data_IF_702097017293
#
_entry.id   IF_702097017293
#
_cell.length_a   1.000
_cell.length_b   1.000
_cell.length_c   1.000
_cell.angle_alpha   90.00
_cell.angle_beta   90.00
_cell.angle_gamma   90.00
#
_symmetry.space_group_name_H-M   'P 1'
#
loop_
_entity.id
_entity.type
_entity.pdbx_description
1 polymer ?
#
# COMPACT_ATOMS: atom_id res chain seq x y z
N UNK A 1 11.96 18.94 -13.94
CA UNK A 1 10.68 18.47 -13.93
C UNK A 1 11.06 16.66 -13.03
N UNK A 2 11.80 16.38 -11.56
CA UNK A 2 11.87 14.92 -11.30
C UNK A 2 10.71 14.00 -11.55
N UNK A 3 10.95 12.92 -12.67
CA UNK A 3 10.42 11.65 -13.36
C UNK A 3 9.16 11.23 -12.43
N UNK A 4 9.29 10.71 -11.43
CA UNK A 4 9.11 9.99 -10.44
C UNK A 4 7.66 10.95 -10.04
N UNK A 5 7.21 12.49 -10.32
CA UNK A 5 6.63 13.10 -9.61
C UNK A 5 5.39 13.19 -10.68
N UNK A 6 5.67 12.71 -11.84
CA UNK A 6 4.61 12.77 -13.06
C UNK A 6 3.39 11.62 -13.62
N UNK A 7 3.42 11.22 -12.21
CA UNK A 7 1.98 10.38 -12.47
C UNK A 7 0.65 10.71 -11.58
N UNK A 8 -0.46 10.62 -12.14
CA UNK A 8 -1.54 10.98 -11.34
C UNK A 8 -2.07 10.80 -9.61
N UNK A 9 -1.07 10.04 -9.14
CA UNK A 9 -1.14 9.97 -7.99
C UNK A 9 -0.35 11.14 -7.49
N UNK A 10 -0.11 12.50 -7.54
CA UNK A 10 -0.12 13.81 -7.37
C UNK A 10 -0.77 15.15 -7.90
N UNK A 11 -2.09 14.82 -8.53
CA UNK A 11 -2.73 15.88 -9.44
C UNK A 11 -2.96 16.75 -8.08
N UNK A 12 -3.34 16.37 -6.87
CA UNK A 12 -3.69 17.46 -6.08
C UNK A 12 -2.32 18.35 -5.83
N UNK A 13 -1.42 18.02 -5.85
CA UNK A 13 -0.13 19.09 -5.52
C UNK A 13 0.70 19.49 -6.64
N UNK A 14 -0.14 19.58 -7.90
CA UNK A 14 0.04 20.51 -8.81
C UNK A 14 0.09 22.02 -8.84
N UNK A 15 -0.59 22.35 -7.75
CA UNK A 15 -0.57 23.62 -7.78
C UNK A 15 1.23 24.48 -7.34
N UNK A 16 1.64 23.74 -6.29
CA UNK A 16 3.08 23.71 -5.74
C UNK A 16 3.68 23.07 -6.63
N UNK A 17 3.92 22.42 -7.16
CA UNK A 17 4.67 21.63 -8.38
C UNK A 17 5.22 23.21 -9.44
N UNK A 18 3.69 23.83 -9.80
CA UNK A 18 3.96 24.94 -10.37
C UNK A 18 4.36 26.19 -10.00
N UNK A 19 4.09 26.45 -8.76
CA UNK A 19 4.97 27.50 -7.61
C UNK A 19 6.55 27.34 -7.62
N UNK A 20 6.74 25.95 -7.33
CA UNK A 20 8.29 25.93 -7.29
C UNK A 20 8.92 26.10 -8.89
N UNK A 21 8.30 25.54 -9.58
CA UNK A 21 8.71 25.49 -10.97
C UNK A 21 9.20 26.83 -11.49
N UNK A 22 8.08 27.91 -11.00
CA UNK A 22 7.93 29.58 -11.64
C UNK A 22 9.14 29.99 -10.71
N UNK A 23 9.36 29.48 -9.75
CA UNK A 23 10.60 30.38 -8.33
C UNK A 23 12.02 30.01 -9.18
N UNK A 24 11.92 28.73 -10.02
CA UNK A 24 13.04 27.88 -10.49
C UNK A 24 13.51 28.52 -11.61
N UNK A 25 12.54 28.81 -12.18
CA UNK A 25 12.69 29.52 -13.91
C UNK A 25 13.20 31.44 -13.86
N UNK A 26 12.68 31.52 -12.37
CA UNK A 26 13.10 33.00 -11.89
C UNK A 26 14.38 33.55 -11.25
N UNK A 27 15.37 32.92 -11.86
CA UNK A 27 16.80 33.20 -11.79
C UNK A 27 17.95 32.12 -11.15
N UNK A 28 18.67 31.40 -11.50
CA UNK A 28 19.66 30.67 -10.80
C UNK A 28 19.76 31.05 -9.55
N UNK A 29 20.28 32.13 -9.32
CA UNK A 29 21.10 32.82 -8.26
C UNK A 29 19.76 32.90 -6.55
N UNK A 30 18.25 33.06 -7.06
CA UNK A 30 17.52 32.77 -5.93
C UNK A 30 17.01 31.56 -5.56
N UNK A 31 17.77 30.25 -6.62
CA UNK A 31 17.95 29.02 -6.09
C UNK A 31 19.25 28.83 -4.88
N UNK A 32 20.43 29.23 -5.20
CA UNK A 32 21.53 29.09 -4.80
C UNK A 32 21.41 29.61 -3.47
N UNK A 33 20.53 30.45 -2.97
CA UNK A 33 21.07 31.52 -1.76
C UNK A 33 19.21 31.00 -0.88
N UNK A 34 18.68 30.36 -1.71
CA UNK A 34 17.16 29.51 -1.09
C UNK A 34 15.95 30.52 -0.73
N UNK A 35 15.96 31.11 -1.61
CA UNK A 35 14.64 31.94 -1.71
C UNK A 35 13.51 30.95 -2.26
N UNK A 36 13.78 29.84 -3.01
CA UNK A 36 12.58 29.06 -2.92
C UNK A 36 12.10 28.05 -2.01
N UNK A 37 12.33 28.25 -0.84
CA UNK A 37 11.98 27.14 0.37
C UNK A 37 11.14 27.45 0.45
N UNK A 38 9.81 28.61 0.71
CA UNK A 38 8.31 28.39 1.13
C UNK A 38 8.10 27.45 -0.21
N UNK A 39 7.45 27.30 -1.36
CA UNK A 39 7.10 26.46 -2.13
C UNK A 39 7.50 25.11 -2.16
N UNK A 40 9.08 25.12 -1.94
CA UNK A 40 9.44 23.75 -1.97
C UNK A 40 8.93 22.85 -0.48
N UNK A 41 8.54 24.33 0.57
CA UNK A 41 8.16 22.70 1.33
C UNK A 41 6.77 22.63 1.46
N UNK A 42 5.67 23.57 0.98
CA UNK A 42 4.34 23.45 0.68
C UNK A 42 4.30 21.87 -0.01
N UNK A 43 5.22 22.14 -0.83
CA UNK A 43 5.01 21.05 -2.29
C UNK A 43 5.60 19.89 -1.29
N UNK A 44 6.67 19.75 -0.58
CA UNK A 44 6.88 18.50 0.45
C UNK A 44 6.26 18.18 1.21
N UNK A 45 5.54 19.27 1.78
CA UNK A 45 4.25 18.77 2.83
C UNK A 45 3.07 17.98 1.98
N UNK A 46 2.66 18.59 0.47
CA UNK A 46 1.71 18.08 0.02
C UNK A 46 2.15 16.41 -0.49
N UNK A 47 3.34 16.17 -0.89
CA UNK A 47 3.97 14.72 -1.57
C UNK A 47 3.57 14.17 -0.84
N UNK A 48 4.36 14.66 0.76
CA UNK A 48 4.06 13.57 2.37
C UNK A 48 2.85 12.79 2.92
N UNK A 49 1.67 14.15 2.41
CA UNK A 49 0.18 13.51 2.87
C UNK A 49 -0.01 12.84 1.75
N UNK A 50 -0.19 13.13 0.64
CA UNK A 50 -0.22 12.07 -0.77
C UNK A 50 0.39 10.60 -0.57
N UNK A 51 1.74 10.52 -0.47
CA UNK A 51 1.97 9.31 0.62
C UNK A 51 1.72 9.01 0.98
N UNK A 52 1.10 9.06 2.38
CA UNK A 52 0.61 8.42 3.51
C UNK A 52 -1.13 8.21 3.18
N UNK A 53 -1.58 9.24 2.25
CA UNK A 53 -3.07 8.58 1.79
C UNK A 53 -2.94 7.27 1.14
N UNK A 54 -1.92 7.75 -0.18
CA UNK A 54 -1.68 6.13 -0.60
C UNK A 54 -1.58 5.13 0.08
N UNK A 55 -0.56 5.15 1.17
CA UNK A 55 -0.55 3.91 2.03
C UNK A 55 -1.45 3.81 2.74
N UNK A 56 -2.19 4.31 3.33
CA UNK A 56 -3.86 3.75 3.71
C UNK A 56 -4.77 3.11 2.94
N UNK A 57 -4.87 3.64 1.68
CA UNK A 57 -5.61 2.66 0.86
C UNK A 57 -5.10 1.47 0.13
N UNK A 58 -4.00 1.40 0.38
CA UNK A 58 -3.40 0.09 -0.30
C UNK A 58 -3.29 -0.93 0.95
N UNK A 59 -2.67 -0.32 2.24
CA UNK A 59 -3.29 -1.22 3.39
C UNK A 59 -4.55 -1.52 3.51
N UNK A 60 -5.52 -0.93 3.64
CA UNK A 60 -7.16 -1.31 2.97
C UNK A 60 -7.49 -2.51 1.89
N UNK A 61 -6.77 -1.91 0.74
CA UNK A 61 -6.88 -2.69 -0.37
C UNK A 61 -6.29 -4.29 -0.21
N UNK A 62 -5.27 -4.54 0.37
CA UNK A 62 -4.44 -5.66 0.75
C UNK A 62 -5.31 -6.53 2.26
N UNK A 63 -5.87 -5.60 3.08
CA UNK A 63 -6.93 -6.46 4.13
C UNK A 63 -7.72 -6.97 3.39
N UNK A 64 -8.67 -5.99 2.74
CA UNK A 64 -9.61 -6.83 2.03
C UNK A 64 -9.42 -8.21 1.29
N UNK A 65 -7.90 -8.38 -0.07
CA UNK A 65 -7.73 -9.32 -1.03
C UNK A 65 -7.33 -10.30 0.15
N UNK A 66 -6.55 -9.84 1.39
CA UNK A 66 -6.52 -11.21 2.41
C UNK A 66 -7.73 -11.72 2.80
N UNK A 67 -8.76 -11.40 3.45
CA UNK A 67 -9.70 -11.34 3.97
C UNK A 67 -10.48 -12.70 2.88
N UNK A 68 -10.78 -12.14 1.77
CA UNK A 68 -11.88 -12.58 1.30
C UNK A 68 -10.41 -14.18 0.60
N UNK A 69 -9.20 -13.96 0.09
CA UNK A 69 -8.49 -14.93 0.53
C UNK A 69 -8.73 -16.22 1.51
N UNK A 70 -8.57 -15.58 2.62
CA UNK A 70 -8.64 -16.25 3.90
C UNK A 70 -10.06 -17.61 4.06
N UNK A 71 -11.01 -16.44 3.52
CA UNK A 71 -12.84 -17.15 3.29
C UNK A 71 -12.59 -18.39 2.02
N UNK A 72 -11.94 -17.95 0.97
CA UNK A 72 -11.83 -19.48 0.10
C UNK A 72 -11.28 -20.03 0.41
N UNK A 73 -10.09 -19.86 0.90
CA UNK A 73 -9.27 -21.54 1.76
C UNK A 73 -9.95 -21.97 2.68
N UNK A 74 -10.53 -21.42 3.64
CA UNK A 74 -11.41 -21.68 4.89
C UNK A 74 -12.37 -22.65 3.95
N UNK A 75 -13.64 -22.07 2.76
CA UNK A 75 -14.38 -22.89 1.85
C UNK A 75 -14.04 -24.01 1.20
N UNK A 76 -12.92 -24.22 1.07
CA UNK A 76 -12.15 -25.27 0.43
C UNK A 76 -12.07 -26.30 1.16
N UNK A 77 -11.15 -25.88 2.29
CA UNK A 77 -10.65 -26.33 3.15
C UNK A 77 -11.77 -27.56 4.14
N UNK A 78 -13.03 -26.35 4.24
CA UNK A 78 -14.70 -27.02 4.56
C UNK A 78 -14.91 -28.34 3.92
N UNK A 79 -14.46 -27.85 2.13
CA UNK A 79 -15.09 -28.94 1.05
C UNK A 79 -14.72 -29.82 1.27
N UNK A 80 -12.89 -30.02 1.82
CA UNK A 80 -12.28 -31.13 1.64
C UNK A 80 -12.14 -32.11 2.86
N UNK A 81 -12.32 -31.32 4.27
CA UNK A 81 -12.12 -31.99 5.36
C UNK A 81 -13.87 -32.31 6.32
N UNK A 82 -14.78 -31.53 5.69
CA UNK A 82 -15.90 -31.30 6.28
C UNK A 82 -15.46 -30.13 7.29
N UNK A 83 -16.88 -29.56 7.70
CA UNK A 83 -17.08 -28.91 8.78
C UNK A 83 -16.30 -28.94 10.17
N UNK A 84 -15.32 -27.50 10.19
CA UNK A 84 -14.08 -28.04 11.20
C UNK A 84 -12.97 -28.84 11.20
N UNK A 85 -13.14 -29.36 10.02
CA UNK A 85 -11.60 -30.16 9.71
C UNK A 85 -12.03 -31.81 10.21
N UNK A 86 -12.96 -31.87 10.49
CA UNK A 86 -13.26 -33.22 11.48
C UNK A 86 -12.98 -34.18 10.47
N UNK A 87 -13.18 -34.57 9.73
CA UNK A 87 -12.58 -35.70 8.66
C UNK A 87 -11.23 -35.94 8.99
N UNK A 88 -10.40 -34.23 9.00
CA UNK A 88 -8.84 -34.61 8.72
C UNK A 88 -8.48 -35.28 10.36
N UNK A 89 -8.98 -34.75 11.25
CA UNK A 89 -8.93 -35.16 12.38
C UNK A 89 -9.19 -36.45 13.14
N UNK A 90 -10.10 -36.88 12.15
CA UNK A 90 -10.21 -38.60 12.11
C UNK A 90 -9.36 -39.57 11.80
N UNK A 91 -9.30 -38.82 10.38
CA UNK A 91 -7.90 -39.43 9.49
C UNK A 91 -6.29 -39.72 10.36
N UNK A 92 -6.15 -38.53 10.84
CA UNK A 92 -5.29 -38.78 11.97
C UNK A 92 -5.27 -39.28 13.00
N UNK A 93 -6.28 -39.48 13.66
CA UNK A 93 -6.85 -40.59 15.01
C UNK A 93 -5.99 -41.59 14.42
N UNK A 94 -6.80 -42.62 13.49
CA UNK A 94 -7.02 -43.40 12.87
C UNK A 94 -5.29 -43.97 12.26
N UNK A 95 -4.74 -43.18 11.81
CA UNK A 95 -3.08 -42.98 11.32
C UNK A 95 -2.86 -43.25 12.72
N UNK A 96 -2.58 -43.06 13.39
CA UNK A 96 -2.24 -42.91 15.14
C UNK A 96 -1.99 -44.17 15.53
N UNK A 97 -3.06 -44.32 15.68
CA UNK A 97 -3.91 -45.81 15.84
C UNK A 97 -2.83 -47.27 15.34
N UNK A 98 -3.12 -46.66 13.96
CA UNK A 98 -2.60 -47.93 13.35
C UNK A 98 -1.08 -47.98 13.38
N UNK A 99 -0.35 -46.78 13.77
CA UNK A 99 1.28 -46.62 13.79
C UNK A 99 1.49 -47.49 15.18
N UNK A 100 0.60 -47.75 16.25
CA UNK A 100 0.82 -48.32 17.63
C UNK A 100 0.67 -49.74 17.80
N UNK A 101 -0.11 -49.98 16.59
CA UNK A 101 -0.57 -51.45 16.44
C UNK A 101 0.88 -52.24 15.67
#
# INVERSE_FOLDING_TARGET
MHPLLEGDRFSDCEYYIQALNECHKAEFVKKAFGLCNVPKDNLSKCLHETRIAQSIADLQERRNKRKVTEEKWKKMKEEEYGKDMKLKKVIEEEMKRRAQQ
#
